data_IF_326071012129
#
_entry.id   IF_326071012129
#
_cell.length_a   1.000
_cell.length_b   1.000
_cell.length_c   1.000
_cell.angle_alpha   90.00
_cell.angle_beta   90.00
_cell.angle_gamma   90.00
#
_symmetry.space_group_name_H-M   'P 1'
#
loop_
_entity.id
_entity.type
_entity.pdbx_description
1 polymer ?
2 polymer ?
3 non-polymer ?
4 water ?
#
# COMPACT_ATOMS: atom_id res chain seq x y z
N UNK A 4 -15.96 -12.52 18.72
CA UNK A 4 -16.38 -13.89 18.37
C UNK A 4 -16.06 -14.86 19.50
N UNK A 5 -17.09 -15.45 20.08
CA UNK A 5 -16.91 -16.33 21.22
C UNK A 5 -16.49 -17.72 20.75
N UNK A 6 -16.07 -18.54 21.73
CA UNK A 6 -15.55 -19.86 21.41
C UNK A 6 -16.59 -20.72 20.70
N UNK A 7 -17.84 -20.69 21.18
CA UNK A 7 -18.89 -21.49 20.56
C UNK A 7 -19.11 -21.08 19.11
N UNK A 8 -19.02 -19.77 18.83
CA UNK A 8 -19.26 -19.32 17.47
C UNK A 8 -18.11 -19.73 16.55
N UNK A 9 -16.87 -19.59 17.03
CA UNK A 9 -15.72 -20.04 16.23
C UNK A 9 -15.86 -21.54 15.94
N UNK A 10 -16.26 -22.31 16.95
CA UNK A 10 -16.40 -23.75 16.76
C UNK A 10 -17.52 -24.06 15.76
N UNK A 11 -18.65 -23.35 15.87
CA UNK A 11 -19.73 -23.54 14.89
C UNK A 11 -19.23 -23.27 13.47
N UNK A 12 -18.45 -22.20 13.29
CA UNK A 12 -17.97 -21.87 11.97
C UNK A 12 -16.99 -22.91 11.45
N UNK A 13 -16.16 -23.45 12.33
CA UNK A 13 -15.29 -24.55 11.93
C UNK A 13 -16.10 -25.78 11.54
N UNK A 14 -17.18 -26.05 12.27
CA UNK A 14 -18.04 -27.17 11.92
C UNK A 14 -18.68 -26.98 10.56
N UNK A 15 -19.17 -25.77 10.27
CA UNK A 15 -19.71 -25.46 8.95
C UNK A 15 -18.66 -25.68 7.87
N UNK A 16 -17.43 -25.19 8.12
CA UNK A 16 -16.36 -25.33 7.15
C UNK A 16 -15.99 -26.78 6.93
N UNK A 17 -16.18 -27.63 7.95
CA UNK A 17 -15.90 -29.05 7.78
C UNK A 17 -16.75 -29.68 6.69
N UNK A 18 -17.88 -29.07 6.34
CA UNK A 18 -18.74 -29.53 5.26
C UNK A 18 -18.49 -28.76 3.96
N UNK A 19 -17.55 -27.83 3.97
CA UNK A 19 -17.22 -27.01 2.81
C UNK A 19 -15.82 -27.30 2.30
N UNK A 20 -14.87 -27.44 3.21
CA UNK A 20 -13.45 -27.54 2.82
C UNK A 20 -13.14 -28.97 2.37
N UNK A 21 -12.43 -29.09 1.26
CA UNK A 21 -12.01 -30.36 0.67
C UNK A 21 -10.48 -30.39 0.67
N UNK A 22 -9.94 -31.42 1.19
CA UNK A 22 -8.47 -31.54 1.26
C UNK A 22 -7.93 -32.31 0.08
N UNK A 23 -6.68 -32.08 -0.31
CA UNK A 23 -6.14 -32.80 -1.46
C UNK A 23 -5.83 -34.25 -1.09
N UNK A 24 -5.80 -35.09 -2.12
CA UNK A 24 -5.36 -36.46 -1.93
C UNK A 24 -3.84 -36.54 -1.99
N UNK A 25 -3.28 -37.44 -1.20
CA UNK A 25 -1.83 -37.54 -1.12
C UNK A 25 -1.26 -36.65 -0.04
N UNK A 26 0.05 -36.45 -0.11
CA UNK A 26 0.76 -35.72 0.91
C UNK A 26 0.50 -34.21 0.78
N UNK A 27 0.28 -33.57 1.91
CA UNK A 27 0.12 -32.11 1.98
C UNK A 27 0.36 -31.68 3.43
N UNK A 28 0.57 -30.39 3.59
CA UNK A 28 0.86 -29.79 4.88
C UNK A 28 -0.44 -29.68 5.68
N UNK A 29 -0.66 -30.66 6.57
CA UNK A 29 -1.90 -30.70 7.31
C UNK A 29 -2.01 -29.53 8.28
N UNK A 30 -0.91 -29.18 8.94
CA UNK A 30 -0.97 -28.07 9.89
C UNK A 30 -1.32 -26.75 9.19
N UNK A 31 -0.73 -26.49 8.03
CA UNK A 31 -1.06 -25.24 7.34
C UNK A 31 -2.47 -25.27 6.76
N UNK A 32 -2.94 -26.44 6.32
CA UNK A 32 -4.32 -26.54 5.88
C UNK A 32 -5.25 -26.19 7.03
N UNK A 33 -4.96 -26.72 8.22
CA UNK A 33 -5.76 -26.40 9.40
C UNK A 33 -5.72 -24.91 9.71
N UNK A 34 -4.54 -24.29 9.59
CA UNK A 34 -4.43 -22.85 9.83
C UNK A 34 -5.28 -22.06 8.84
N UNK A 35 -5.35 -22.50 7.58
CA UNK A 35 -6.19 -21.83 6.60
C UNK A 35 -7.67 -21.94 6.96
N UNK A 36 -8.10 -23.11 7.41
CA UNK A 36 -9.48 -23.27 7.86
C UNK A 36 -9.78 -22.38 9.05
N UNK A 37 -8.82 -22.29 9.99
CA UNK A 37 -9.02 -21.44 11.16
C UNK A 37 -9.18 -19.97 10.76
N UNK A 38 -8.42 -19.51 9.76
CA UNK A 38 -8.60 -18.13 9.28
C UNK A 38 -9.95 -17.96 8.60
N UNK A 39 -10.38 -18.94 7.81
CA UNK A 39 -11.70 -18.86 7.20
C UNK A 39 -12.82 -18.86 8.24
N UNK A 40 -12.59 -19.45 9.40
CA UNK A 40 -13.62 -19.54 10.43
C UNK A 40 -13.94 -18.18 11.06
N UNK A 41 -13.12 -17.15 10.80
CA UNK A 41 -13.45 -15.80 11.24
C UNK A 41 -14.50 -15.14 10.37
N UNK A 42 -14.80 -15.71 9.21
CA UNK A 42 -15.86 -15.16 8.36
C UNK A 42 -17.19 -15.33 9.07
N UNK A 43 -18.07 -14.35 8.89
CA UNK A 43 -19.37 -14.38 9.55
C UNK A 43 -20.10 -15.68 9.19
N UNK A 44 -20.67 -16.31 10.22
CA UNK A 44 -21.31 -17.58 10.03
C UNK A 44 -22.45 -17.55 9.02
N UNK A 45 -23.11 -16.39 8.87
CA UNK A 45 -24.18 -16.31 7.88
C UNK A 45 -23.66 -16.64 6.48
N UNK A 46 -22.47 -16.14 6.14
CA UNK A 46 -21.91 -16.41 4.82
C UNK A 46 -21.48 -17.87 4.70
N UNK A 47 -20.86 -18.41 5.74
CA UNK A 47 -20.42 -19.79 5.69
C UNK A 47 -21.60 -20.72 5.54
N UNK A 48 -22.70 -20.45 6.27
CA UNK A 48 -23.86 -21.33 6.17
C UNK A 48 -24.45 -21.28 4.76
N UNK A 49 -24.45 -20.10 4.13
CA UNK A 49 -24.94 -19.97 2.78
C UNK A 49 -24.07 -20.70 1.78
N UNK A 50 -22.76 -20.66 1.95
CA UNK A 50 -21.86 -21.44 1.10
C UNK A 50 -22.17 -22.92 1.22
N UNK A 51 -22.34 -23.40 2.46
CA UNK A 51 -22.67 -24.80 2.69
C UNK A 51 -23.99 -25.16 2.02
N UNK A 52 -25.02 -24.30 2.19
CA UNK A 52 -26.32 -24.62 1.61
C UNK A 52 -26.24 -24.72 0.08
N UNK A 53 -25.36 -23.93 -0.53
CA UNK A 53 -25.19 -23.93 -1.99
C UNK A 53 -24.21 -24.97 -2.48
N UNK A 54 -23.75 -25.85 -1.60
CA UNK A 54 -22.76 -26.88 -1.89
C UNK A 54 -21.54 -26.27 -2.61
N UNK A 55 -21.09 -25.13 -2.10
CA UNK A 55 -19.81 -24.56 -2.54
C UNK A 55 -18.69 -25.22 -1.77
N UNK A 56 -17.70 -25.73 -2.49
CA UNK A 56 -16.55 -26.37 -1.87
C UNK A 56 -15.34 -25.46 -1.92
N UNK A 57 -14.60 -25.43 -0.81
CA UNK A 57 -13.32 -24.74 -0.76
C UNK A 57 -12.25 -25.82 -0.90
N UNK A 58 -11.68 -25.89 -2.10
CA UNK A 58 -10.75 -26.97 -2.44
C UNK A 58 -9.32 -26.53 -2.13
N UNK A 59 -8.68 -27.21 -1.20
CA UNK A 59 -7.30 -26.96 -0.86
C UNK A 59 -6.43 -27.87 -1.72
N UNK A 60 -5.39 -27.31 -2.30
CA UNK A 60 -4.58 -27.98 -3.30
C UNK A 60 -3.12 -28.04 -2.87
N UNK A 61 -2.46 -29.12 -3.28
CA UNK A 61 -1.04 -29.31 -3.08
C UNK A 61 -0.21 -29.03 -4.33
N UNK A 62 -0.82 -28.56 -5.41
CA UNK A 62 -0.11 -28.28 -6.63
C UNK A 62 -0.78 -27.14 -7.35
N UNK A 63 -0.45 -26.95 -8.63
CA UNK A 63 -1.00 -25.85 -9.40
C UNK A 63 -2.51 -26.00 -9.61
N UNK A 64 -3.19 -24.85 -9.67
CA UNK A 64 -4.63 -24.87 -9.91
C UNK A 64 -4.95 -25.58 -11.21
N UNK A 65 -4.16 -25.34 -12.26
CA UNK A 65 -4.45 -25.86 -13.58
C UNK A 65 -4.13 -27.35 -13.71
N UNK A 66 -3.56 -27.97 -12.68
CA UNK A 66 -3.39 -29.41 -12.67
C UNK A 66 -4.66 -30.14 -12.29
N UNK A 67 -5.67 -29.43 -11.81
CA UNK A 67 -6.98 -30.00 -11.54
C UNK A 67 -7.80 -30.01 -12.83
N UNK A 68 -8.47 -31.12 -13.08
CA UNK A 68 -9.19 -31.30 -14.34
C UNK A 68 -10.12 -30.14 -14.62
N UNK A 69 -10.81 -29.62 -13.58
CA UNK A 69 -11.80 -28.59 -13.81
C UNK A 69 -11.19 -27.21 -14.13
N UNK A 70 -9.88 -27.03 -13.93
CA UNK A 70 -9.25 -25.78 -14.29
C UNK A 70 -8.19 -25.94 -15.39
N UNK A 71 -8.07 -27.13 -15.99
CA UNK A 71 -7.12 -27.29 -17.07
C UNK A 71 -7.39 -26.34 -18.24
N UNK A 72 -8.65 -25.96 -18.44
CA UNK A 72 -8.99 -25.04 -19.54
C UNK A 72 -8.36 -23.66 -19.37
N UNK A 73 -7.85 -23.34 -18.19
CA UNK A 73 -7.24 -22.05 -17.92
C UNK A 73 -5.73 -22.06 -18.11
N UNK A 74 -5.14 -23.18 -18.54
CA UNK A 74 -3.72 -23.21 -18.82
C UNK A 74 -3.36 -22.17 -19.87
N UNK A 75 -2.35 -21.37 -19.57
CA UNK A 75 -1.92 -20.33 -20.49
C UNK A 75 -2.81 -19.11 -20.54
N UNK A 76 -3.88 -19.08 -19.77
CA UNK A 76 -4.80 -17.94 -19.78
C UNK A 76 -4.36 -16.93 -18.74
N UNK A 77 -4.34 -15.65 -19.13
CA UNK A 77 -3.94 -14.57 -18.24
C UNK A 77 -5.19 -14.08 -17.52
N UNK A 78 -5.22 -14.13 -16.18
CA UNK A 78 -6.41 -13.69 -15.47
C UNK A 78 -6.74 -12.23 -15.70
N UNK A 79 -8.01 -11.92 -15.56
CA UNK A 79 -8.46 -10.52 -15.56
C UNK A 79 -7.64 -9.70 -14.56
N UNK A 80 -7.11 -8.57 -15.02
CA UNK A 80 -6.29 -7.71 -14.19
C UNK A 80 -4.83 -8.11 -14.05
N UNK A 81 -4.43 -9.26 -14.56
CA UNK A 81 -3.05 -9.71 -14.52
C UNK A 81 -2.31 -9.44 -15.82
N UNK A 82 -2.87 -8.59 -16.69
CA UNK A 82 -2.21 -8.25 -17.94
C UNK A 82 -0.82 -7.67 -17.68
N UNK A 83 0.16 -8.15 -18.45
CA UNK A 83 1.52 -7.63 -18.35
C UNK A 83 2.34 -8.17 -17.19
N UNK A 84 1.73 -8.99 -16.31
CA UNK A 84 2.49 -9.58 -15.23
C UNK A 84 3.44 -10.65 -15.73
N UNK A 85 3.19 -11.20 -16.91
CA UNK A 85 3.93 -12.36 -17.38
C UNK A 85 3.51 -13.67 -16.76
N UNK A 86 2.43 -13.66 -15.99
CA UNK A 86 1.90 -14.83 -15.33
C UNK A 86 0.58 -15.23 -15.97
N UNK A 87 0.29 -16.52 -15.87
CA UNK A 87 -0.98 -17.10 -16.30
C UNK A 87 -1.62 -17.82 -15.13
N UNK A 88 -2.81 -18.36 -15.35
CA UNK A 88 -3.49 -19.09 -14.27
C UNK A 88 -2.62 -20.21 -13.74
N UNK A 89 -1.73 -20.78 -14.57
CA UNK A 89 -0.82 -21.81 -14.10
C UNK A 89 -0.03 -21.38 -12.86
N UNK A 90 0.26 -20.08 -12.76
CA UNK A 90 1.08 -19.51 -11.71
C UNK A 90 0.29 -18.93 -10.55
N UNK A 91 -1.04 -18.89 -10.63
CA UNK A 91 -1.87 -18.16 -9.67
C UNK A 91 -2.29 -19.12 -8.56
N UNK A 92 -2.09 -18.76 -7.29
CA UNK A 92 -2.29 -19.74 -6.21
C UNK A 92 -3.69 -19.81 -5.66
N UNK A 93 -4.63 -18.97 -6.09
CA UNK A 93 -5.98 -19.01 -5.58
C UNK A 93 -6.97 -18.50 -6.59
N UNK A 94 -8.18 -19.06 -6.55
CA UNK A 94 -9.25 -18.74 -7.49
C UNK A 94 -10.56 -18.71 -6.73
N UNK A 95 -11.41 -17.72 -7.03
CA UNK A 95 -12.71 -17.64 -6.40
C UNK A 95 -13.75 -17.10 -7.37
N UNK A 96 -15.00 -17.51 -7.14
CA UNK A 96 -16.10 -17.12 -8.00
C UNK A 96 -17.21 -18.14 -7.89
N UNK A 97 -17.42 -18.91 -8.95
CA UNK A 97 -18.38 -20.01 -8.89
C UNK A 97 -17.83 -21.21 -8.13
N UNK A 98 -16.52 -21.25 -7.92
CA UNK A 98 -15.84 -22.28 -7.17
C UNK A 98 -14.78 -21.57 -6.33
N UNK A 99 -14.12 -22.31 -5.46
CA UNK A 99 -12.96 -21.78 -4.74
C UNK A 99 -11.86 -22.84 -4.74
N UNK A 100 -10.63 -22.44 -5.08
CA UNK A 100 -9.49 -23.34 -5.09
C UNK A 100 -8.27 -22.56 -4.60
N UNK A 101 -7.52 -23.18 -3.69
CA UNK A 101 -6.46 -22.51 -2.93
C UNK A 101 -5.27 -23.42 -2.77
N UNK A 102 -4.07 -22.92 -3.10
CA UNK A 102 -2.84 -23.67 -2.88
C UNK A 102 -2.37 -23.54 -1.44
N UNK A 103 -2.18 -24.67 -0.76
CA UNK A 103 -1.75 -24.65 0.62
C UNK A 103 -0.35 -24.06 0.72
N UNK A 104 -0.16 -23.16 1.68
CA UNK A 104 1.12 -22.53 1.91
C UNK A 104 1.28 -21.16 1.27
N UNK A 105 0.30 -20.72 0.47
CA UNK A 105 0.39 -19.47 -0.26
C UNK A 105 -0.51 -18.38 0.31
N UNK A 106 -0.91 -18.51 1.58
CA UNK A 106 -1.88 -17.59 2.15
C UNK A 106 -1.37 -16.16 2.18
N UNK A 107 -0.09 -15.96 2.54
CA UNK A 107 0.38 -14.63 2.89
C UNK A 107 0.73 -13.78 1.67
N UNK A 108 0.57 -12.48 1.83
CA UNK A 108 0.96 -11.50 0.84
C UNK A 108 2.38 -11.75 0.40
N UNK A 109 2.58 -11.79 -0.91
CA UNK A 109 3.87 -12.02 -1.49
C UNK A 109 4.14 -13.44 -1.97
N UNK A 110 3.23 -14.37 -1.69
CA UNK A 110 3.40 -15.76 -2.11
C UNK A 110 2.67 -15.96 -3.45
N UNK A 111 3.21 -15.31 -4.47
CA UNK A 111 2.60 -15.41 -5.78
C UNK A 111 1.40 -14.53 -5.97
N UNK A 112 1.15 -13.62 -5.04
CA UNK A 112 0.01 -12.70 -5.07
C UNK A 112 0.32 -11.61 -4.06
N UNK A 113 -0.48 -10.53 -4.09
CA UNK A 113 -0.32 -9.43 -3.14
C UNK A 113 -1.63 -9.14 -2.39
N UNK A 114 -2.49 -10.14 -2.26
CA UNK A 114 -3.68 -10.01 -1.41
C UNK A 114 -3.25 -10.11 0.05
N UNK A 115 -4.03 -9.48 0.93
CA UNK A 115 -3.68 -9.50 2.35
C UNK A 115 -3.75 -10.93 2.89
N UNK A 116 -4.64 -11.75 2.34
CA UNK A 116 -4.75 -13.15 2.69
C UNK A 116 -5.46 -13.84 1.53
N UNK A 117 -4.84 -14.90 1.03
CA UNK A 117 -5.32 -15.58 -0.17
C UNK A 117 -6.70 -16.20 0.04
N UNK A 118 -6.86 -17.00 1.09
CA UNK A 118 -8.11 -17.76 1.21
C UNK A 118 -9.30 -16.85 1.47
N UNK A 119 -9.12 -15.80 2.27
CA UNK A 119 -10.22 -14.87 2.52
C UNK A 119 -10.59 -14.12 1.25
N UNK A 120 -9.58 -13.67 0.49
CA UNK A 120 -9.84 -12.94 -0.76
C UNK A 120 -10.58 -13.84 -1.74
N UNK A 121 -10.10 -15.06 -1.95
CA UNK A 121 -10.75 -15.97 -2.89
C UNK A 121 -12.15 -16.33 -2.44
N UNK A 122 -12.32 -16.66 -1.17
CA UNK A 122 -13.65 -17.04 -0.68
C UNK A 122 -14.60 -15.85 -0.73
N UNK A 123 -14.10 -14.64 -0.54
CA UNK A 123 -14.95 -13.46 -0.71
C UNK A 123 -15.54 -13.40 -2.13
N UNK A 124 -14.78 -13.80 -3.14
CA UNK A 124 -15.35 -13.82 -4.49
C UNK A 124 -16.56 -14.74 -4.55
N UNK A 125 -16.49 -15.90 -3.91
CA UNK A 125 -17.58 -16.86 -3.96
C UNK A 125 -18.77 -16.32 -3.18
N UNK A 126 -18.49 -15.65 -2.05
CA UNK A 126 -19.59 -15.08 -1.27
C UNK A 126 -20.28 -13.98 -2.10
N UNK A 127 -19.48 -13.12 -2.72
CA UNK A 127 -20.01 -12.08 -3.61
C UNK A 127 -20.90 -12.70 -4.69
N UNK A 128 -20.38 -13.69 -5.41
CA UNK A 128 -21.07 -14.20 -6.59
C UNK A 128 -22.23 -15.14 -6.22
N UNK A 129 -21.98 -16.09 -5.33
CA UNK A 129 -22.95 -17.14 -5.05
C UNK A 129 -23.94 -16.68 -3.98
N UNK A 130 -23.44 -16.11 -2.89
CA UNK A 130 -24.27 -15.84 -1.73
C UNK A 130 -25.01 -14.53 -1.89
N UNK A 131 -24.35 -13.53 -2.45
CA UNK A 131 -24.85 -12.16 -2.49
C UNK A 131 -25.23 -11.73 -3.90
N UNK A 132 -25.24 -12.67 -4.86
CA UNK A 132 -25.77 -12.39 -6.20
C UNK A 132 -25.09 -11.18 -6.84
N UNK A 133 -23.75 -11.21 -6.79
CA UNK A 133 -22.88 -10.21 -7.44
C UNK A 133 -23.14 -8.81 -6.90
N UNK A 134 -23.16 -8.71 -5.57
CA UNK A 134 -23.40 -7.41 -4.94
C UNK A 134 -22.29 -6.43 -5.29
N UNK A 135 -21.08 -6.91 -5.57
CA UNK A 135 -20.00 -5.99 -5.89
C UNK A 135 -20.27 -5.21 -7.17
N UNK A 136 -21.17 -5.70 -8.02
CA UNK A 136 -21.53 -4.99 -9.24
C UNK A 136 -22.85 -4.24 -9.11
N UNK A 137 -23.40 -4.16 -7.92
CA UNK A 137 -24.60 -3.38 -7.69
C UNK A 137 -24.29 -1.88 -7.74
N UNK A 138 -25.33 -1.09 -8.02
CA UNK A 138 -25.16 0.36 -8.06
C UNK A 138 -24.64 0.88 -6.72
N UNK A 139 -25.15 0.34 -5.62
CA UNK A 139 -24.71 0.81 -4.31
C UNK A 139 -23.22 0.60 -4.13
N UNK A 140 -22.73 -0.59 -4.43
CA UNK A 140 -21.31 -0.82 -4.17
C UNK A 140 -20.44 -0.09 -5.18
N UNK A 141 -20.94 0.07 -6.42
CA UNK A 141 -20.17 0.82 -7.41
C UNK A 141 -19.94 2.26 -6.98
N UNK A 142 -20.94 2.86 -6.33
CA UNK A 142 -20.79 4.23 -5.83
C UNK A 142 -19.75 4.28 -4.70
N UNK A 143 -19.75 3.29 -3.83
CA UNK A 143 -18.72 3.21 -2.78
C UNK A 143 -17.34 2.98 -3.40
N UNK A 144 -17.26 2.05 -4.36
CA UNK A 144 -16.02 1.77 -5.07
C UNK A 144 -15.48 3.00 -5.79
N UNK A 145 -16.37 3.79 -6.37
CA UNK A 145 -15.93 5.00 -7.08
C UNK A 145 -15.22 5.95 -6.13
N UNK A 146 -15.62 5.98 -4.87
CA UNK A 146 -15.01 6.91 -3.94
C UNK A 146 -13.78 6.32 -3.24
N UNK A 147 -13.86 5.06 -2.85
CA UNK A 147 -12.87 4.46 -1.95
C UNK A 147 -12.00 3.40 -2.59
N UNK A 148 -12.25 3.04 -3.85
CA UNK A 148 -11.60 1.91 -4.49
C UNK A 148 -10.10 2.06 -4.74
N UNK A 149 -9.55 3.25 -4.57
CA UNK A 149 -8.13 3.51 -4.79
C UNK A 149 -7.40 3.77 -3.47
N UNK A 150 -8.02 3.43 -2.34
CA UNK A 150 -7.46 3.80 -1.03
C UNK A 150 -6.82 2.60 -0.34
N UNK A 151 -6.84 1.43 -0.97
CA UNK A 151 -6.27 0.21 -0.43
C UNK A 151 -5.04 -0.25 -1.20
N UNK A 152 -4.46 0.62 -2.02
CA UNK A 152 -3.32 0.25 -2.84
C UNK A 152 -3.72 -0.57 -4.06
N UNK A 153 -2.69 -0.99 -4.81
CA UNK A 153 -2.85 -1.77 -6.03
C UNK A 153 -3.99 -1.24 -6.90
N UNK A 154 -3.88 0.06 -7.21
CA UNK A 154 -5.02 0.80 -7.74
C UNK A 154 -5.35 0.42 -9.17
N UNK A 155 -4.40 -0.19 -9.90
CA UNK A 155 -4.73 -0.63 -11.25
C UNK A 155 -5.44 -1.97 -11.27
N UNK A 156 -5.62 -2.59 -10.10
CA UNK A 156 -6.39 -3.80 -9.94
C UNK A 156 -7.59 -3.55 -9.03
N UNK A 157 -7.36 -3.21 -7.76
CA UNK A 157 -8.46 -2.90 -6.84
C UNK A 157 -9.22 -1.65 -7.23
N UNK A 158 -8.57 -0.68 -7.83
CA UNK A 158 -9.25 0.55 -8.21
C UNK A 158 -9.99 0.49 -9.51
N UNK A 159 -9.86 -0.63 -10.23
CA UNK A 159 -10.44 -0.79 -11.54
C UNK A 159 -11.57 -1.79 -11.56
N UNK A 160 -11.50 -2.82 -10.74
CA UNK A 160 -12.52 -3.88 -10.76
C UNK A 160 -13.27 -3.89 -9.43
N UNK A 161 -14.56 -3.51 -9.40
CA UNK A 161 -15.25 -3.46 -8.11
C UNK A 161 -15.29 -4.79 -7.41
N UNK A 162 -15.40 -5.90 -8.16
CA UNK A 162 -15.39 -7.22 -7.52
C UNK A 162 -14.08 -7.51 -6.83
N UNK A 163 -12.97 -6.98 -7.32
CA UNK A 163 -11.69 -7.16 -6.63
C UNK A 163 -11.59 -6.27 -5.40
N UNK A 164 -12.04 -5.02 -5.49
CA UNK A 164 -12.07 -4.18 -4.31
C UNK A 164 -12.96 -4.80 -3.22
N UNK A 165 -14.09 -5.38 -3.61
CA UNK A 165 -14.95 -6.04 -2.64
C UNK A 165 -14.20 -7.19 -1.98
N UNK A 166 -13.59 -8.06 -2.78
CA UNK A 166 -12.94 -9.25 -2.23
C UNK A 166 -11.80 -8.87 -1.30
N UNK A 167 -11.00 -7.86 -1.67
CA UNK A 167 -9.87 -7.51 -0.81
C UNK A 167 -10.34 -6.78 0.45
N UNK A 168 -11.36 -5.93 0.31
CA UNK A 168 -11.92 -5.29 1.49
C UNK A 168 -12.48 -6.33 2.45
N UNK A 169 -13.17 -7.32 1.90
CA UNK A 169 -13.69 -8.40 2.71
C UNK A 169 -12.57 -9.09 3.48
N UNK A 170 -11.46 -9.36 2.82
CA UNK A 170 -10.31 -9.99 3.47
C UNK A 170 -9.76 -9.12 4.60
N UNK A 171 -9.65 -7.80 4.37
CA UNK A 171 -9.22 -6.91 5.44
C UNK A 171 -10.18 -6.98 6.62
N UNK A 172 -11.48 -7.01 6.33
CA UNK A 172 -12.47 -6.97 7.39
C UNK A 172 -12.36 -8.19 8.28
N UNK A 173 -12.06 -9.36 7.70
CA UNK A 173 -12.16 -10.61 8.43
C UNK A 173 -10.85 -11.28 8.81
N UNK A 174 -9.69 -10.78 8.35
CA UNK A 174 -8.45 -11.46 8.66
C UNK A 174 -8.12 -11.32 10.15
N UNK A 175 -7.95 -10.09 10.63
CA UNK A 175 -7.68 -9.91 12.04
C UNK A 175 -8.07 -8.49 12.45
N UNK A 176 -7.89 -8.21 13.74
CA UNK A 176 -8.29 -6.91 14.28
C UNK A 176 -7.50 -5.76 13.66
N UNK A 177 -6.23 -5.99 13.33
CA UNK A 177 -5.40 -4.94 12.74
C UNK A 177 -5.88 -4.58 11.34
N UNK A 178 -6.09 -5.60 10.49
CA UNK A 178 -6.52 -5.31 9.13
C UNK A 178 -7.94 -4.72 9.14
N UNK A 179 -8.77 -5.21 10.06
CA UNK A 179 -10.13 -4.65 10.20
C UNK A 179 -10.05 -3.17 10.53
N UNK A 180 -9.16 -2.79 11.45
CA UNK A 180 -9.01 -1.38 11.81
C UNK A 180 -8.46 -0.57 10.66
N UNK A 181 -7.52 -1.13 9.90
CA UNK A 181 -6.97 -0.41 8.74
C UNK A 181 -8.05 -0.14 7.71
N UNK A 182 -8.92 -1.11 7.46
CA UNK A 182 -9.99 -0.89 6.49
C UNK A 182 -10.92 0.23 6.95
N UNK A 183 -11.28 0.24 8.23
CA UNK A 183 -12.17 1.28 8.72
C UNK A 183 -11.57 2.67 8.51
N UNK A 184 -10.25 2.80 8.68
CA UNK A 184 -9.60 4.09 8.53
C UNK A 184 -9.45 4.48 7.07
N UNK A 185 -9.16 3.52 6.20
CA UNK A 185 -8.93 3.82 4.79
C UNK A 185 -10.23 3.97 4.02
N UNK A 186 -11.21 3.12 4.30
CA UNK A 186 -12.41 2.96 3.48
C UNK A 186 -13.63 2.89 4.40
N UNK A 187 -14.01 4.02 5.00
CA UNK A 187 -15.10 3.96 5.99
C UNK A 187 -16.45 3.57 5.41
N UNK A 188 -16.77 3.99 4.18
CA UNK A 188 -18.06 3.60 3.60
C UNK A 188 -18.10 2.12 3.27
N UNK A 189 -16.98 1.59 2.77
CA UNK A 189 -16.87 0.16 2.51
C UNK A 189 -16.98 -0.63 3.81
N UNK A 190 -16.33 -0.15 4.88
CA UNK A 190 -16.39 -0.81 6.17
C UNK A 190 -17.82 -0.87 6.70
N UNK A 191 -18.55 0.25 6.64
CA UNK A 191 -19.93 0.30 7.09
C UNK A 191 -20.81 -0.61 6.24
N UNK A 192 -20.55 -0.65 4.92
CA UNK A 192 -21.28 -1.53 4.03
C UNK A 192 -21.12 -2.98 4.43
N UNK A 193 -19.88 -3.39 4.71
CA UNK A 193 -19.64 -4.77 5.12
C UNK A 193 -20.25 -5.06 6.47
N UNK A 194 -20.14 -4.11 7.39
CA UNK A 194 -20.77 -4.24 8.69
C UNK A 194 -22.27 -4.49 8.56
N UNK A 195 -22.94 -3.73 7.71
CA UNK A 195 -24.37 -3.86 7.54
C UNK A 195 -24.73 -5.09 6.76
N UNK A 196 -23.87 -5.51 5.83
CA UNK A 196 -24.11 -6.73 5.07
C UNK A 196 -24.25 -7.94 5.97
N UNK A 197 -23.53 -7.97 7.10
CA UNK A 197 -23.51 -9.15 7.95
C UNK A 197 -24.66 -9.18 8.93
N UNK A 198 -25.44 -8.11 9.03
CA UNK A 198 -26.59 -8.08 9.96
C UNK A 198 -27.69 -9.03 9.50
N UNK B 7 9.73 18.01 -18.83
CA UNK B 7 10.99 17.31 -19.04
C UNK B 7 10.82 15.79 -18.96
N UNK B 8 11.58 15.09 -19.78
CA UNK B 8 11.53 13.64 -19.80
C UNK B 8 12.32 13.06 -18.62
N UNK B 9 12.19 11.75 -18.46
CA UNK B 9 13.00 11.03 -17.49
C UNK B 9 14.49 11.19 -17.82
N UNK B 10 14.83 11.18 -19.13
CA UNK B 10 16.22 11.30 -19.50
C UNK B 10 16.78 12.63 -19.02
N UNK B 11 16.04 13.71 -19.27
CA UNK B 11 16.47 15.03 -18.81
C UNK B 11 16.56 15.09 -17.28
N UNK B 12 15.59 14.49 -16.59
CA UNK B 12 15.61 14.52 -15.14
C UNK B 12 16.77 13.72 -14.57
N UNK B 13 17.11 12.58 -15.17
CA UNK B 13 18.29 11.86 -14.71
C UNK B 13 19.55 12.65 -15.01
N UNK B 14 19.59 13.37 -16.14
CA UNK B 14 20.75 14.22 -16.41
C UNK B 14 20.88 15.32 -15.37
N UNK B 15 19.76 15.98 -15.03
CA UNK B 15 19.78 16.96 -13.96
C UNK B 15 20.25 16.34 -12.66
N UNK B 16 19.73 15.17 -12.32
CA UNK B 16 20.10 14.54 -11.05
C UNK B 16 21.57 14.14 -11.02
N UNK B 17 22.14 13.78 -12.17
CA UNK B 17 23.57 13.49 -12.18
C UNK B 17 24.41 14.71 -11.81
N UNK B 18 23.85 15.92 -11.93
CA UNK B 18 24.54 17.13 -11.53
C UNK B 18 24.19 17.59 -10.13
N UNK B 19 23.23 16.95 -9.46
CA UNK B 19 22.78 17.35 -8.15
C UNK B 19 23.17 16.32 -7.10
N UNK B 20 23.12 15.04 -7.48
CA UNK B 20 23.35 13.95 -6.53
C UNK B 20 24.83 13.80 -6.29
N UNK B 21 25.21 13.64 -5.03
CA UNK B 21 26.59 13.43 -4.65
C UNK B 21 26.68 12.06 -4.01
N UNK B 22 27.55 11.23 -4.50
CA UNK B 22 27.69 9.89 -3.94
C UNK B 22 28.80 9.87 -2.88
N UNK B 23 28.69 8.98 -1.90
CA UNK B 23 29.65 8.97 -0.80
C UNK B 23 30.97 8.27 -1.13
N UNK B 24 31.98 8.57 -0.30
CA UNK B 24 33.24 7.87 -0.42
C UNK B 24 33.17 6.44 0.12
N UNK B 25 32.42 6.24 1.21
CA UNK B 25 32.42 4.94 1.85
C UNK B 25 31.61 3.90 1.11
N UNK B 26 31.53 2.73 1.73
CA UNK B 26 30.90 1.57 1.11
C UNK B 26 29.39 1.66 1.18
N UNK B 27 28.73 1.29 0.08
CA UNK B 27 27.29 1.29 0.03
C UNK B 27 26.83 0.46 -1.16
N UNK B 28 25.52 0.16 -1.17
CA UNK B 28 24.85 -0.61 -2.22
C UNK B 28 24.62 0.29 -3.43
N UNK B 29 25.44 0.12 -4.47
CA UNK B 29 25.36 1.00 -5.64
C UNK B 29 24.01 0.86 -6.36
N UNK B 30 23.50 -0.37 -6.45
CA UNK B 30 22.20 -0.56 -7.09
C UNK B 30 21.10 0.18 -6.35
N UNK B 31 21.13 0.17 -5.03
CA UNK B 31 20.09 0.87 -4.27
C UNK B 31 20.25 2.38 -4.41
N UNK B 32 21.48 2.88 -4.51
CA UNK B 32 21.68 4.29 -4.80
C UNK B 32 21.05 4.64 -6.14
N UNK B 33 21.24 3.79 -7.15
CA UNK B 33 20.62 4.05 -8.44
C UNK B 33 19.10 4.01 -8.35
N UNK B 34 18.55 3.12 -7.52
CA UNK B 34 17.11 3.07 -7.35
C UNK B 34 16.58 4.35 -6.73
N UNK B 35 17.33 4.94 -5.79
CA UNK B 35 16.92 6.21 -5.20
C UNK B 35 16.92 7.33 -6.24
N UNK B 36 17.93 7.36 -7.11
CA UNK B 36 17.96 8.36 -8.17
C UNK B 36 16.76 8.18 -9.10
N UNK B 37 16.43 6.92 -9.41
CA UNK B 37 15.30 6.64 -10.27
C UNK B 37 14.01 7.17 -9.68
N UNK B 38 13.81 6.99 -8.37
CA UNK B 38 12.59 7.52 -7.75
C UNK B 38 12.60 9.05 -7.74
N UNK B 39 13.75 9.66 -7.50
CA UNK B 39 13.83 11.11 -7.53
C UNK B 39 13.55 11.66 -8.92
N UNK B 40 13.86 10.89 -9.96
CA UNK B 40 13.66 11.37 -11.34
C UNK B 40 12.19 11.50 -11.72
N UNK B 41 11.26 11.00 -10.91
CA UNK B 41 9.85 11.25 -11.17
C UNK B 41 9.41 12.66 -10.78
N UNK B 42 10.23 13.37 -10.02
CA UNK B 42 9.88 14.74 -9.64
C UNK B 42 9.91 15.62 -10.89
N UNK B 43 9.01 16.57 -10.96
CA UNK B 43 8.94 17.45 -12.11
C UNK B 43 10.29 18.13 -12.36
N UNK B 44 10.72 18.12 -13.62
CA UNK B 44 12.03 18.66 -13.95
C UNK B 44 12.19 20.12 -13.58
N UNK B 45 11.08 20.87 -13.60
CA UNK B 45 11.18 22.29 -13.25
C UNK B 45 11.72 22.45 -11.84
N UNK B 46 11.24 21.63 -10.91
CA UNK B 46 11.75 21.70 -9.55
C UNK B 46 13.21 21.26 -9.48
N UNK B 47 13.56 20.18 -10.17
CA UNK B 47 14.92 19.66 -10.08
C UNK B 47 15.92 20.67 -10.66
N UNK B 48 15.58 21.30 -11.79
CA UNK B 48 16.48 22.30 -12.35
C UNK B 48 16.57 23.54 -11.47
N UNK B 49 15.50 23.89 -10.77
CA UNK B 49 15.59 25.00 -9.82
C UNK B 49 16.52 24.65 -8.65
N UNK B 50 16.46 23.40 -8.17
CA UNK B 50 17.43 22.96 -7.15
C UNK B 50 18.86 23.06 -7.68
N UNK B 51 19.08 22.64 -8.91
CA UNK B 51 20.41 22.70 -9.49
C UNK B 51 20.89 24.15 -9.59
N UNK B 52 20.01 25.07 -10.00
CA UNK B 52 20.41 26.48 -10.11
C UNK B 52 20.86 27.04 -8.77
N UNK B 53 20.27 26.57 -7.68
CA UNK B 53 20.63 27.03 -6.35
C UNK B 53 21.76 26.24 -5.73
N UNK B 54 22.43 25.38 -6.51
CA UNK B 54 23.56 24.55 -6.05
C UNK B 54 23.18 23.62 -4.90
N UNK B 55 21.93 23.23 -4.80
CA UNK B 55 21.50 22.26 -3.80
C UNK B 55 22.05 20.90 -4.22
N UNK B 56 22.72 20.23 -3.29
CA UNK B 56 23.24 18.89 -3.53
C UNK B 56 22.36 17.90 -2.77
N UNK B 57 22.04 16.79 -3.42
CA UNK B 57 21.36 15.67 -2.77
C UNK B 57 22.46 14.71 -2.36
N UNK B 58 22.82 14.73 -1.08
CA UNK B 58 23.96 13.98 -0.58
C UNK B 58 23.50 12.61 -0.13
N UNK B 59 23.95 11.56 -0.82
CA UNK B 59 23.65 10.20 -0.44
C UNK B 59 24.78 9.75 0.47
N UNK B 60 24.43 9.12 1.60
CA UNK B 60 25.39 8.85 2.65
C UNK B 60 25.53 7.34 2.86
N UNK B 61 26.72 6.94 3.24
CA UNK B 61 26.99 5.53 3.53
C UNK B 61 26.86 5.19 5.00
N UNK B 62 26.53 6.17 5.85
CA UNK B 62 26.37 5.94 7.27
C UNK B 62 25.40 6.91 7.90
N UNK B 63 25.49 7.10 9.22
CA UNK B 63 24.59 8.00 9.93
C UNK B 63 24.78 9.43 9.45
N UNK B 64 23.69 10.21 9.46
CA UNK B 64 23.77 11.60 9.06
C UNK B 64 24.79 12.36 9.91
N UNK B 65 24.81 12.11 11.20
CA UNK B 65 25.65 12.85 12.14
C UNK B 65 27.10 12.44 12.08
N UNK B 66 27.44 11.39 11.33
CA UNK B 66 28.84 11.08 11.06
C UNK B 66 29.44 11.92 9.95
N UNK B 67 28.63 12.73 9.27
CA UNK B 67 29.13 13.72 8.32
C UNK B 67 29.51 15.00 9.05
N UNK B 68 30.66 15.57 8.69
CA UNK B 68 31.16 16.74 9.39
C UNK B 68 30.13 17.85 9.50
N UNK B 69 29.36 18.08 8.43
CA UNK B 69 28.46 19.23 8.39
C UNK B 69 27.20 19.02 9.23
N UNK B 70 26.95 17.80 9.71
CA UNK B 70 25.81 17.52 10.55
C UNK B 70 26.20 17.04 11.94
N UNK B 71 27.51 17.07 12.27
CA UNK B 71 27.94 16.65 13.61
C UNK B 71 27.31 17.51 14.69
N UNK B 72 26.94 18.75 14.37
CA UNK B 72 26.30 19.62 15.35
C UNK B 72 24.92 19.10 15.77
N UNK B 73 24.33 18.16 15.04
CA UNK B 73 23.02 17.62 15.40
C UNK B 73 23.11 16.38 16.29
N UNK B 74 24.31 15.94 16.67
CA UNK B 74 24.43 14.81 17.58
C UNK B 74 23.72 15.13 18.89
N UNK B 75 22.86 14.21 19.33
CA UNK B 75 22.10 14.39 20.56
C UNK B 75 20.91 15.33 20.47
N UNK B 76 20.64 15.89 19.32
CA UNK B 76 19.53 16.82 19.11
C UNK B 76 18.27 16.05 18.70
N UNK B 77 17.14 16.40 19.29
CA UNK B 77 15.86 15.74 19.01
C UNK B 77 15.18 16.49 17.88
N UNK B 78 14.88 15.84 16.74
CA UNK B 78 14.23 16.57 15.65
C UNK B 78 12.85 17.09 16.04
N UNK B 79 12.45 18.17 15.37
CA UNK B 79 11.09 18.68 15.47
C UNK B 79 10.08 17.59 15.15
N UNK B 80 9.13 17.41 16.05
CA UNK B 80 8.10 16.39 15.87
C UNK B 80 8.49 15.00 16.30
N UNK B 81 9.75 14.77 16.66
CA UNK B 81 10.22 13.47 17.13
C UNK B 81 10.30 13.40 18.64
N UNK B 82 9.73 14.38 19.32
CA UNK B 82 9.70 14.37 20.77
C UNK B 82 9.00 13.10 21.25
N UNK B 83 9.57 12.45 22.25
CA UNK B 83 8.97 11.25 22.80
C UNK B 83 9.24 9.97 22.02
N UNK B 84 9.90 10.04 20.86
CA UNK B 84 10.34 8.84 20.17
C UNK B 84 11.51 8.17 20.88
N UNK B 85 12.22 8.92 21.72
CA UNK B 85 13.49 8.44 22.25
C UNK B 85 14.64 8.51 21.27
N UNK B 86 14.44 9.14 20.13
CA UNK B 86 15.45 9.22 19.08
C UNK B 86 16.01 10.63 18.98
N UNK B 87 17.22 10.70 18.46
CA UNK B 87 17.87 11.97 18.11
C UNK B 87 18.25 11.92 16.63
N UNK B 88 18.81 13.04 16.14
CA UNK B 88 19.20 13.08 14.74
C UNK B 88 20.16 11.95 14.40
N UNK B 89 20.95 11.50 15.37
CA UNK B 89 21.87 10.38 15.16
C UNK B 89 21.17 9.18 14.56
N UNK B 90 19.90 8.99 14.89
CA UNK B 90 19.13 7.82 14.53
C UNK B 90 18.28 8.03 13.29
N UNK B 91 18.21 9.24 12.76
CA UNK B 91 17.28 9.61 11.70
C UNK B 91 17.97 9.49 10.35
N UNK B 92 17.38 8.79 9.37
CA UNK B 92 18.10 8.49 8.13
C UNK B 92 18.01 9.52 7.03
N UNK B 93 17.23 10.58 7.18
CA UNK B 93 17.12 11.57 6.11
C UNK B 93 16.83 12.95 6.64
N UNK B 94 17.31 13.95 5.92
CA UNK B 94 17.17 15.35 6.31
C UNK B 94 16.92 16.17 5.07
N UNK B 95 16.04 17.16 5.18
CA UNK B 95 15.77 18.06 4.07
C UNK B 95 15.44 19.45 4.57
N UNK B 96 15.72 20.44 3.73
CA UNK B 96 15.51 21.83 4.08
C UNK B 96 16.42 22.71 3.27
N UNK B 97 17.41 23.32 3.92
CA UNK B 97 18.44 24.06 3.21
C UNK B 97 19.47 23.14 2.56
N UNK B 98 19.55 21.91 3.02
CA UNK B 98 20.37 20.86 2.42
C UNK B 98 19.50 19.61 2.31
N UNK B 99 20.04 18.57 1.68
CA UNK B 99 19.43 17.25 1.62
C UNK B 99 20.51 16.21 1.88
N UNK B 100 20.24 15.31 2.84
CA UNK B 100 21.17 14.24 3.18
C UNK B 100 20.36 12.99 3.45
N UNK B 101 20.75 11.87 2.85
CA UNK B 101 19.96 10.66 2.80
C UNK B 101 20.84 9.43 2.97
N UNK B 102 20.48 8.57 3.94
CA UNK B 102 21.22 7.33 4.11
C UNK B 102 20.74 6.28 3.11
N UNK B 103 21.69 5.74 2.34
CA UNK B 103 21.39 4.76 1.31
C UNK B 103 20.86 3.49 1.95
N UNK B 104 19.77 2.95 1.40
CA UNK B 104 19.17 1.74 1.93
C UNK B 104 17.98 1.95 2.84
N UNK B 105 17.68 3.19 3.20
CA UNK B 105 16.63 3.51 4.17
C UNK B 105 15.42 4.18 3.51
N UNK B 106 15.22 3.94 2.20
CA UNK B 106 14.17 4.65 1.49
C UNK B 106 12.79 4.29 2.01
N UNK B 107 12.53 3.01 2.26
CA UNK B 107 11.18 2.52 2.44
C UNK B 107 10.65 2.82 3.82
N UNK B 108 9.33 3.00 3.89
CA UNK B 108 8.62 3.10 5.16
C UNK B 108 9.03 1.96 6.08
N UNK B 109 9.39 2.33 7.32
CA UNK B 109 9.84 1.37 8.30
C UNK B 109 11.33 1.28 8.52
N UNK B 110 12.13 1.94 7.67
CA UNK B 110 13.59 1.96 7.82
C UNK B 110 14.04 3.18 8.61
N UNK B 111 13.68 3.18 9.89
CA UNK B 111 13.98 4.33 10.73
C UNK B 111 13.12 5.55 10.51
N UNK B 112 12.03 5.41 9.78
CA UNK B 112 11.11 6.49 9.52
C UNK B 112 9.83 5.87 8.96
N UNK B 113 8.78 6.69 8.86
CA UNK B 113 7.54 6.20 8.28
C UNK B 113 7.03 7.12 7.18
N UNK B 114 7.95 7.81 6.49
CA UNK B 114 7.58 8.51 5.28
C UNK B 114 7.34 7.50 4.17
N UNK B 115 6.48 7.86 3.22
CA UNK B 115 6.14 6.93 2.13
C UNK B 115 7.39 6.60 1.34
N UNK B 116 8.31 7.55 1.28
CA UNK B 116 9.62 7.38 0.63
C UNK B 116 10.55 8.43 1.19
N UNK B 117 11.72 8.01 1.67
CA UNK B 117 12.62 8.94 2.34
C UNK B 117 13.11 10.04 1.41
N UNK B 118 13.64 9.69 0.24
CA UNK B 118 14.33 10.68 -0.57
C UNK B 118 13.35 11.69 -1.15
N UNK B 119 12.14 11.24 -1.52
CA UNK B 119 11.15 12.19 -2.03
C UNK B 119 10.67 13.13 -0.94
N UNK B 120 10.50 12.61 0.29
CA UNK B 120 10.05 13.44 1.41
C UNK B 120 11.11 14.49 1.74
N UNK B 121 12.36 14.06 1.86
CA UNK B 121 13.43 15.00 2.19
C UNK B 121 13.62 16.02 1.09
N UNK B 122 13.61 15.57 -0.17
CA UNK B 122 13.82 16.51 -1.27
C UNK B 122 12.65 17.47 -1.38
N UNK B 123 11.45 17.03 -1.03
CA UNK B 123 10.31 17.93 -1.00
C UNK B 123 10.53 19.09 -0.03
N UNK B 124 11.14 18.83 1.13
CA UNK B 124 11.47 19.91 2.04
C UNK B 124 12.37 20.96 1.38
N UNK B 125 13.36 20.52 0.61
CA UNK B 125 14.26 21.46 -0.04
C UNK B 125 13.52 22.24 -1.13
N UNK B 126 12.66 21.56 -1.89
CA UNK B 126 11.88 22.25 -2.91
C UNK B 126 10.99 23.29 -2.27
N UNK B 127 10.33 22.91 -1.17
CA UNK B 127 9.51 23.85 -0.41
C UNK B 127 10.31 25.07 -0.01
N UNK B 128 11.47 24.86 0.60
CA UNK B 128 12.22 25.95 1.21
C UNK B 128 13.01 26.75 0.18
N UNK B 129 13.75 26.05 -0.68
CA UNK B 129 14.67 26.70 -1.59
C UNK B 129 13.96 27.19 -2.85
N UNK B 130 13.12 26.34 -3.44
CA UNK B 130 12.55 26.65 -4.76
C UNK B 130 11.25 27.45 -4.63
N UNK B 131 10.44 27.12 -3.64
CA UNK B 131 9.07 27.63 -3.56
C UNK B 131 8.87 28.63 -2.42
N UNK B 132 9.95 29.10 -1.81
CA UNK B 132 9.89 30.19 -0.84
C UNK B 132 8.93 29.85 0.31
N UNK B 133 9.08 28.64 0.86
CA UNK B 133 8.30 28.19 2.02
C UNK B 133 6.80 28.23 1.73
N UNK B 134 6.42 27.65 0.59
CA UNK B 134 5.03 27.63 0.17
C UNK B 134 4.17 26.89 1.18
N UNK B 135 4.76 25.97 1.95
CA UNK B 135 3.97 25.24 2.96
C UNK B 135 3.46 26.17 4.05
N UNK B 136 4.05 27.35 4.20
CA UNK B 136 3.57 28.33 5.15
C UNK B 136 2.78 29.45 4.48
N UNK B 137 2.46 29.30 3.19
CA UNK B 137 1.67 30.28 2.50
C UNK B 137 0.22 30.22 2.97
N UNK B 138 -0.49 31.33 2.79
CA UNK B 138 -1.89 31.38 3.21
C UNK B 138 -2.72 30.34 2.46
N UNK B 139 -2.46 30.19 1.15
CA UNK B 139 -3.22 29.21 0.38
C UNK B 139 -3.03 27.81 0.94
N UNK B 140 -1.78 27.44 1.22
CA UNK B 140 -1.54 26.08 1.69
C UNK B 140 -2.01 25.90 3.14
N UNK B 141 -1.95 26.96 3.96
CA UNK B 141 -2.45 26.82 5.32
C UNK B 141 -3.92 26.44 5.35
N UNK B 142 -4.73 26.99 4.43
CA UNK B 142 -6.15 26.61 4.42
C UNK B 142 -6.36 25.16 3.97
N UNK B 143 -5.57 24.72 3.00
CA UNK B 143 -5.64 23.33 2.57
C UNK B 143 -5.19 22.41 3.70
N UNK B 144 -4.06 22.75 4.33
CA UNK B 144 -3.57 21.99 5.48
C UNK B 144 -4.59 21.93 6.61
N UNK B 145 -5.26 23.04 6.89
CA UNK B 145 -6.25 23.03 7.96
C UNK B 145 -7.36 22.02 7.69
N UNK B 146 -7.71 21.81 6.43
CA UNK B 146 -8.81 20.91 6.08
C UNK B 146 -8.36 19.48 5.86
N UNK B 147 -7.19 19.27 5.24
CA UNK B 147 -6.78 17.95 4.78
C UNK B 147 -5.58 17.41 5.50
N UNK B 148 -4.99 18.16 6.43
CA UNK B 148 -3.72 17.75 7.02
C UNK B 148 -3.80 16.53 7.90
N UNK B 149 -5.02 16.07 8.23
CA UNK B 149 -5.21 14.89 9.06
C UNK B 149 -5.77 13.71 8.27
N UNK B 150 -5.67 13.75 6.95
CA UNK B 150 -6.26 12.74 6.08
C UNK B 150 -5.25 11.82 5.44
N UNK B 151 -3.95 12.01 5.71
CA UNK B 151 -2.86 11.20 5.17
C UNK B 151 -2.20 10.35 6.23
N UNK B 152 -2.87 10.10 7.35
CA UNK B 152 -2.28 9.31 8.43
C UNK B 152 -1.31 10.14 9.26
N UNK B 153 -0.73 9.48 10.26
CA UNK B 153 0.25 10.10 11.16
C UNK B 153 -0.20 11.49 11.55
N UNK B 154 -1.43 11.58 12.06
CA UNK B 154 -2.08 12.87 12.14
C UNK B 154 -1.43 13.78 13.17
N UNK B 155 -0.73 13.23 14.14
CA UNK B 155 -0.09 14.06 15.16
C UNK B 155 1.25 14.61 14.71
N UNK B 156 1.69 14.24 13.51
CA UNK B 156 2.88 14.81 12.88
C UNK B 156 2.49 15.56 11.62
N UNK B 157 1.91 14.89 10.63
CA UNK B 157 1.48 15.56 9.42
C UNK B 157 0.36 16.58 9.67
N UNK B 158 -0.51 16.32 10.64
CA UNK B 158 -1.59 17.25 10.94
C UNK B 158 -1.22 18.42 11.79
N UNK B 159 0.02 18.46 12.27
CA UNK B 159 0.48 19.51 13.16
C UNK B 159 1.46 20.46 12.49
N UNK B 160 2.29 19.99 11.57
CA UNK B 160 3.33 20.80 10.92
C UNK B 160 3.02 20.92 9.43
N UNK B 161 2.63 22.10 8.94
CA UNK B 161 2.29 22.17 7.50
C UNK B 161 3.44 21.82 6.59
N UNK B 162 4.68 22.13 6.96
CA UNK B 162 5.81 21.77 6.11
C UNK B 162 5.95 20.25 6.00
N UNK B 163 5.54 19.51 7.02
CA UNK B 163 5.57 18.05 6.96
C UNK B 163 4.42 17.50 6.12
N UNK B 164 3.22 18.07 6.23
CA UNK B 164 2.13 17.64 5.35
C UNK B 164 2.49 17.94 3.90
N UNK B 165 3.13 19.09 3.63
CA UNK B 165 3.54 19.39 2.27
C UNK B 165 4.55 18.35 1.77
N UNK B 166 5.60 18.09 2.57
CA UNK B 166 6.64 17.18 2.13
C UNK B 166 6.11 15.79 1.88
N UNK B 167 5.24 15.29 2.77
CA UNK B 167 4.70 13.94 2.59
C UNK B 167 3.71 13.89 1.44
N UNK B 168 2.86 14.91 1.29
CA UNK B 168 1.94 14.94 0.17
C UNK B 168 2.70 14.98 -1.15
N UNK B 169 3.74 15.79 -1.22
CA UNK B 169 4.59 15.86 -2.40
C UNK B 169 5.15 14.48 -2.75
N UNK B 170 5.66 13.77 -1.74
CA UNK B 170 6.18 12.42 -1.95
C UNK B 170 5.09 11.49 -2.47
N UNK B 171 3.88 11.56 -1.89
CA UNK B 171 2.79 10.73 -2.39
C UNK B 171 2.51 11.04 -3.85
N UNK B 172 2.52 12.33 -4.20
CA UNK B 172 2.17 12.72 -5.55
C UNK B 172 3.15 12.13 -6.55
N UNK B 173 4.44 12.02 -6.18
CA UNK B 173 5.44 11.66 -7.16
C UNK B 173 6.01 10.25 -7.05
N UNK B 174 5.69 9.48 -6.01
CA UNK B 174 6.35 8.19 -5.85
C UNK B 174 5.88 7.19 -6.91
N UNK B 175 4.60 6.86 -6.91
CA UNK B 175 4.06 5.89 -7.87
C UNK B 175 2.56 6.13 -8.01
N UNK B 176 1.93 5.33 -8.87
CA UNK B 176 0.52 5.54 -9.15
C UNK B 176 -0.35 5.22 -7.93
N UNK B 177 0.04 4.22 -7.13
CA UNK B 177 -0.74 3.88 -5.95
C UNK B 177 -0.80 5.08 -4.98
N UNK B 178 0.35 5.68 -4.70
CA UNK B 178 0.39 6.78 -3.75
C UNK B 178 -0.25 8.04 -4.33
N UNK B 179 -0.03 8.27 -5.63
CA UNK B 179 -0.63 9.41 -6.29
C UNK B 179 -2.15 9.32 -6.24
N UNK B 180 -2.69 8.14 -6.51
CA UNK B 180 -4.14 7.97 -6.48
C UNK B 180 -4.67 8.04 -5.05
N UNK B 181 -3.91 7.53 -4.08
CA UNK B 181 -4.37 7.59 -2.69
C UNK B 181 -4.45 9.02 -2.24
N UNK B 182 -3.48 9.84 -2.64
CA UNK B 182 -3.51 11.25 -2.29
C UNK B 182 -4.70 11.96 -2.91
N UNK B 183 -4.98 11.68 -4.18
CA UNK B 183 -6.11 12.34 -4.83
C UNK B 183 -7.41 12.03 -4.12
N UNK B 184 -7.57 10.78 -3.66
CA UNK B 184 -8.78 10.41 -2.95
C UNK B 184 -8.83 11.03 -1.56
N UNK B 185 -7.72 10.99 -0.83
CA UNK B 185 -7.69 11.42 0.57
C UNK B 185 -7.65 12.93 0.69
N UNK B 186 -6.91 13.60 -0.20
CA UNK B 186 -6.60 15.03 -0.06
C UNK B 186 -6.78 15.69 -1.41
N UNK B 187 -8.03 15.85 -1.86
CA UNK B 187 -8.25 16.35 -3.23
C UNK B 187 -7.76 17.78 -3.47
N UNK B 188 -7.88 18.68 -2.49
CA UNK B 188 -7.39 20.03 -2.65
C UNK B 188 -5.87 20.06 -2.68
N UNK B 189 -5.24 19.25 -1.83
CA UNK B 189 -3.78 19.16 -1.88
C UNK B 189 -3.32 18.64 -3.23
N UNK B 190 -4.00 17.63 -3.75
CA UNK B 190 -3.66 17.06 -5.04
C UNK B 190 -3.75 18.11 -6.15
N UNK B 191 -4.87 18.82 -6.20
CA UNK B 191 -5.03 19.87 -7.21
C UNK B 191 -4.00 20.98 -7.03
N UNK B 192 -3.69 21.34 -5.80
CA UNK B 192 -2.65 22.33 -5.53
C UNK B 192 -1.29 21.90 -6.10
N UNK B 193 -0.91 20.65 -5.87
CA UNK B 193 0.35 20.15 -6.41
C UNK B 193 0.29 20.01 -7.92
N UNK B 194 -0.83 19.55 -8.44
CA UNK B 194 -1.00 19.48 -9.88
C UNK B 194 -0.81 20.85 -10.53
N UNK B 195 -1.43 21.87 -9.95
CA UNK B 195 -1.34 23.22 -10.54
C UNK B 195 0.04 23.82 -10.32
N UNK B 196 0.70 23.49 -9.21
CA UNK B 196 2.05 24.02 -8.95
C UNK B 196 3.00 23.61 -10.05
N UNK B 197 2.82 22.41 -10.61
CA UNK B 197 3.76 21.89 -11.59
C UNK B 197 3.47 22.37 -13.02
N UNK B 198 2.36 23.05 -13.24
CA UNK B 198 1.99 23.55 -14.55
C UNK B 198 2.99 24.62 -15.01
C UNK C 1 18.70 25.53 8.38
N UNK C 2 17.59 25.59 7.65
CA UNK C 2 16.42 24.79 7.99
C UNK C 2 16.72 23.30 7.83
N UNK C 3 16.33 22.51 8.84
CA UNK C 3 16.46 21.06 8.80
C UNK C 3 15.13 20.46 9.22
N UNK C 4 14.65 19.51 8.45
CA UNK C 4 13.37 18.86 8.71
C UNK C 4 13.56 17.37 8.54
N UNK C 5 12.93 16.61 9.44
CA UNK C 5 13.04 15.16 9.48
C UNK C 5 11.91 14.52 8.71
N UNK C 6 12.00 13.21 8.46
CA UNK C 6 10.87 12.49 7.88
C UNK C 6 9.83 12.20 8.94
N UNK C 7 8.77 11.53 8.52
CA UNK C 7 7.70 11.08 9.44
C UNK C 7 8.26 10.11 10.47
N UNK C 8 7.98 10.31 11.74
CA UNK C 8 8.38 9.33 12.73
C UNK C 8 7.71 8.03 12.48
C UNK D 1 -17.50 -19.18 -13.89
N UNK D 2 -17.86 -18.25 -13.03
CA UNK D 2 -17.01 -17.10 -12.77
C UNK D 2 -15.69 -17.49 -12.09
N UNK D 3 -14.62 -16.90 -12.59
CA UNK D 3 -13.29 -17.10 -12.02
C UNK D 3 -12.66 -15.74 -11.81
N UNK D 4 -12.07 -15.54 -10.64
CA UNK D 4 -11.40 -14.29 -10.29
C UNK D 4 -10.12 -14.60 -9.53
N UNK D 5 -9.07 -13.87 -9.85
CA UNK D 5 -7.76 -14.10 -9.26
C UNK D 5 -7.54 -13.20 -8.06
N UNK D 6 -6.49 -13.45 -7.31
CA UNK D 6 -6.08 -12.54 -6.24
C UNK D 6 -5.36 -11.32 -6.82
N UNK D 7 -4.96 -10.42 -5.92
CA UNK D 7 -4.20 -9.24 -6.31
C UNK D 7 -2.86 -9.72 -6.89
N UNK D 8 -2.48 -9.21 -8.05
CA UNK D 8 -1.15 -9.52 -8.57
C UNK D 8 -0.05 -9.02 -7.67
X LIG E 1 -9.70 -11.34 -6.63
X LIG F 1 9.70 15.96 6.96
#
# INVERSE_FOLDING_TARGET
GSHMDSTTIQQNKDTLSQIVVFPTGNYDKNEANAMVNRLANIDGKYLNALKQNNLKIKLLSGKLTDEKEYAYLKGVVPKGWEGTGKTWDDVPGLGGSTVALRIGFSNKGKGHDAINLELHATAHAIDHIVLNDISKSAQFKQIFAKEGRSLGNVNFLGVYPEEFFAESFAYYYLNQDTNSKLKSACPQTYSFLQNLAK
GSHMDSTTIQQNKDTLSQIVVFPTGNYDKNEANAMVNRLANIDGKYLNALKQNNLKIKLLSGKLTDEKEYAYLKGVVPKGWEGTGKTWDDVPGLGGSTVALRIGFSNKGKGHDAINLELHATAHAIDHIVLNDISKSAQFKQIFAKEGRSLGNVNFLGVYPEEFFAESFAYYYLNQDTNSKLKSACPQTYSFLQNLAK
XEVNAPVX
XEVNAPVX
ZN ZN
ZN ZN
#
